data_IF_796445907007
#
_entry.id   IF_796445907007
#
_cell.length_a   1.000
_cell.length_b   1.000
_cell.length_c   1.000
_cell.angle_alpha   90.00
_cell.angle_beta   90.00
_cell.angle_gamma   90.00
#
_symmetry.space_group_name_H-M   'P 1'
#
loop_
_entity.id
_entity.type
_entity.pdbx_description
1 polymer ?
#
# COMPACT_ATOMS: atom_id res chain seq x y z
N UNK A 1 -24.12 14.16 22.39
CA UNK A 1 -23.88 12.86 21.62
C UNK A 1 -23.39 13.32 20.81
N UNK A 2 -21.78 12.84 20.76
CA UNK A 2 -20.95 12.83 19.27
C UNK A 2 -21.05 12.24 18.21
N UNK A 3 -21.88 12.32 17.40
CA UNK A 3 -21.91 11.35 16.38
C UNK A 3 -21.03 11.98 15.29
N UNK A 4 -19.52 11.83 15.24
CA UNK A 4 -18.06 12.17 14.70
C UNK A 4 -17.77 10.82 13.88
N UNK A 5 -18.29 10.63 12.87
CA UNK A 5 -17.72 9.66 12.04
C UNK A 5 -16.21 9.54 11.73
N UNK A 6 -15.35 8.52 12.26
CA UNK A 6 -13.88 8.72 12.43
C UNK A 6 -13.61 8.36 10.69
N UNK A 7 -13.18 9.67 10.56
CA UNK A 7 -12.55 9.96 9.17
C UNK A 7 -10.69 9.44 8.97
N UNK A 8 -11.25 8.48 8.01
CA UNK A 8 -9.59 8.31 7.66
C UNK A 8 -9.62 8.41 6.51
N UNK A 9 -9.36 9.69 6.27
CA UNK A 9 -8.58 10.08 5.17
C UNK A 9 -7.30 9.67 4.76
N UNK A 10 -7.22 8.42 3.94
CA UNK A 10 -5.89 7.62 3.15
C UNK A 10 -5.68 9.04 2.14
N UNK A 11 -4.76 10.04 2.65
CA UNK A 11 -3.64 11.08 1.61
C UNK A 11 -2.90 10.54 0.73
N UNK A 12 -3.66 10.04 -0.35
CA UNK A 12 -2.48 9.93 -1.58
C UNK A 12 -1.37 10.73 -1.35
N UNK A 13 -0.07 10.31 -1.42
CA UNK A 13 0.65 10.96 -1.70
C UNK A 13 0.90 10.95 -2.77
N UNK A 14 0.74 12.50 -3.23
CA UNK A 14 1.45 13.20 -4.77
C UNK A 14 2.09 13.01 -5.34
N UNK A 15 1.82 11.49 -6.10
CA UNK A 15 2.68 11.29 -7.31
C UNK A 15 1.74 10.97 -8.27
N UNK A 16 2.16 11.56 -9.81
CA UNK A 16 1.18 11.85 -10.83
C UNK A 16 0.35 10.55 -11.32
N UNK A 17 -0.77 10.90 -12.30
CA UNK A 17 -1.47 10.09 -11.93
C UNK A 17 -1.45 8.93 -13.27
N UNK A 18 -0.27 8.55 -13.99
CA UNK A 18 -0.40 7.87 -14.69
C UNK A 18 0.50 6.73 -13.84
N UNK A 19 0.37 5.34 -14.26
CA UNK A 19 0.90 3.89 -14.01
C UNK A 19 1.36 3.47 -12.42
N UNK A 20 0.71 3.80 -11.32
CA UNK A 20 0.73 2.97 -10.15
C UNK A 20 1.37 1.65 -10.17
N UNK A 21 2.36 1.34 -11.28
CA UNK A 21 3.54 -0.35 -11.19
C UNK A 21 4.13 0.15 -10.05
N UNK A 22 4.22 -0.34 -8.73
CA UNK A 22 5.36 -0.17 -8.26
C UNK A 22 6.63 -1.24 -8.60
N UNK A 23 7.48 -0.51 -9.25
CA UNK A 23 8.80 -1.43 -9.46
C UNK A 23 9.37 -1.52 -8.77
N UNK A 24 9.49 -2.77 -7.82
CA UNK A 24 10.44 -2.98 -6.77
C UNK A 24 11.63 -2.87 -7.28
N UNK A 25 12.66 -2.03 -8.09
CA UNK A 25 14.12 -2.28 -8.61
C UNK A 25 14.80 -2.59 -7.65
N UNK A 26 14.99 -3.96 -6.94
CA UNK A 26 16.34 -4.40 -6.19
C UNK A 26 17.98 -4.30 -7.32
N UNK A 27 18.32 -2.90 -7.22
CA UNK A 27 19.96 -2.70 -7.88
C UNK A 27 20.58 -3.43 -6.91
N UNK A 28 20.90 -4.52 -7.21
CA UNK A 28 22.41 -5.04 -6.52
C UNK A 28 23.48 -4.51 -7.59
N UNK A 29 24.15 -3.62 -6.90
CA UNK A 29 25.78 -3.29 -7.24
C UNK A 29 26.05 -4.51 -7.60
N UNK A 30 26.68 -4.76 -9.12
CA UNK A 30 27.89 -5.18 -9.35
C UNK A 30 29.14 -5.66 -8.71
N UNK A 31 29.56 -5.52 -7.54
CA UNK A 31 31.00 -5.23 -6.74
C UNK A 31 31.47 -6.51 -6.70
N UNK A 32 32.04 -6.81 -7.21
CA UNK A 32 32.94 -8.16 -7.07
C UNK A 32 32.61 -8.39 -5.68
N UNK A 33 31.95 -10.01 -5.52
CA UNK A 33 32.24 -10.67 -4.32
C UNK A 33 32.95 -11.67 -4.55
N UNK A 34 34.01 -11.40 -3.94
CA UNK A 34 35.46 -12.04 -3.61
C UNK A 34 34.69 -13.46 -3.13
N UNK A 35 34.54 -14.55 -3.35
CA UNK A 35 34.23 -15.62 -3.15
C UNK A 35 35.26 -15.64 -2.07
N UNK A 36 35.37 -15.45 -0.60
CA UNK A 36 36.02 -15.79 0.59
C UNK A 36 35.64 -17.52 1.08
N UNK A 37 36.55 -18.50 0.66
CA UNK A 37 35.77 -19.62 0.97
C UNK A 37 35.68 -19.59 2.53
N UNK A 38 34.51 -19.99 3.14
CA UNK A 38 34.08 -19.64 4.32
C UNK A 38 34.57 -20.95 5.18
N UNK A 39 35.88 -21.04 5.77
CA UNK A 39 36.37 -21.93 6.57
C UNK A 39 35.42 -22.40 7.44
N UNK A 40 35.04 -23.91 7.80
CA UNK A 40 33.87 -24.17 8.88
C UNK A 40 34.34 -23.88 10.38
N UNK A 41 33.68 -23.18 11.22
CA UNK A 41 33.57 -22.65 12.23
C UNK A 41 33.76 -21.19 12.56
N UNK A 42 34.06 -20.32 11.83
CA UNK A 42 34.07 -18.70 12.31
C UNK A 42 32.48 -18.30 12.40
N UNK A 43 32.47 -17.74 13.33
CA UNK A 43 31.72 -17.14 13.96
C UNK A 43 31.15 -15.71 12.91
N UNK A 44 30.41 -15.28 12.28
CA UNK A 44 30.10 -14.37 11.86
C UNK A 44 30.12 -12.95 12.40
N UNK A 45 31.08 -12.24 12.97
CA UNK A 45 30.66 -10.80 13.85
C UNK A 45 29.03 -10.02 12.60
N UNK A 46 28.15 -10.48 13.00
CA UNK A 46 26.89 -9.55 12.99
C UNK A 46 27.00 -8.12 13.74
N UNK A 47 27.84 -7.17 13.48
CA UNK A 47 27.84 -6.08 14.14
C UNK A 47 26.64 -5.50 14.14
N UNK A 48 26.05 -5.71 14.97
CA UNK A 48 24.27 -5.03 15.22
C UNK A 48 24.96 -3.14 15.48
N UNK A 49 26.26 -2.65 15.33
CA UNK A 49 26.09 -1.25 15.52
C UNK A 49 25.57 -0.43 14.95
N UNK A 50 24.82 -0.63 14.36
CA UNK A 50 23.90 0.24 13.04
C UNK A 50 22.45 0.57 13.87
N UNK A 51 21.92 -0.54 14.80
CA UNK A 51 20.70 -0.25 15.69
C UNK A 51 20.27 0.61 16.88
N UNK A 52 21.68 1.33 17.35
CA UNK A 52 21.52 1.80 18.23
C UNK A 52 21.55 3.77 18.27
N UNK A 53 21.35 4.15 16.52
CA UNK A 53 21.32 5.42 16.59
C UNK A 53 19.91 5.87 16.17
N UNK A 54 19.05 4.85 16.74
CA UNK A 54 17.47 5.68 15.78
C UNK A 54 16.58 5.64 17.12
N UNK A 55 17.13 5.63 18.34
CA UNK A 55 16.76 6.34 19.45
C UNK A 55 16.02 7.59 19.74
N UNK A 56 15.67 8.45 18.09
CA UNK A 56 14.82 9.67 18.26
C UNK A 56 13.61 9.92 19.10
N UNK A 57 13.44 10.37 20.53
CA UNK A 57 12.24 10.44 20.73
C UNK A 57 11.43 11.37 19.77
N UNK A 58 10.65 11.38 19.15
CA UNK A 58 9.79 12.89 18.66
C UNK A 58 9.32 13.68 19.71
N UNK A 59 9.37 14.70 19.50
CA UNK A 59 8.95 16.20 20.35
C UNK A 59 7.92 16.06 21.16
N UNK A 60 6.80 14.84 20.62
CA UNK A 60 5.23 14.90 21.40
C UNK A 60 5.32 13.42 21.96
N UNK A 61 5.79 13.27 22.54
CA UNK A 61 6.06 12.37 23.74
C UNK A 61 5.33 10.69 23.27
N UNK A 62 5.24 10.29 21.98
CA UNK A 62 5.09 9.32 21.18
C UNK A 62 6.03 8.79 20.62
N UNK A 63 6.30 6.91 21.12
CA UNK A 63 7.42 6.62 20.83
C UNK A 63 7.93 6.69 19.30
N UNK A 64 8.84 6.66 19.42
CA UNK A 64 9.08 7.00 17.31
C UNK A 64 9.30 5.61 17.03
N UNK A 65 8.97 5.17 15.75
CA UNK A 65 8.42 4.30 14.96
C UNK A 65 10.23 3.74 14.99
N UNK A 66 10.97 2.58 15.76
CA UNK A 66 11.98 2.24 15.33
C UNK A 66 12.01 0.59 13.97
N UNK A 67 12.95 0.79 13.84
CA UNK A 67 13.19 -0.78 12.64
C UNK A 67 12.87 -1.86 13.26
N UNK A 68 12.30 -2.56 14.39
CA UNK A 68 12.09 -3.43 15.28
C UNK A 68 10.90 -3.21 15.33
N UNK A 69 10.16 -2.37 15.60
CA UNK A 69 8.44 -2.15 15.99
C UNK A 69 8.05 -2.15 14.33
N UNK A 70 8.72 -1.64 13.26
CA UNK A 70 8.42 -1.73 11.94
C UNK A 70 8.25 -3.13 11.54
N UNK A 71 8.85 -3.96 11.73
CA UNK A 71 9.86 -5.04 11.42
C UNK A 71 8.41 -6.25 12.06
N UNK A 72 8.28 -5.98 13.12
CA UNK A 72 7.13 -6.84 14.41
C UNK A 72 5.59 -6.96 13.71
N UNK A 73 5.51 -5.27 12.97
CA UNK A 73 4.05 -5.05 12.42
C UNK A 73 3.98 -5.52 11.58
N UNK A 74 4.79 -5.29 10.41
CA UNK A 74 4.88 -6.05 9.23
C UNK A 74 4.42 -7.60 9.54
N UNK A 75 5.27 -7.87 10.17
CA UNK A 75 5.39 -9.60 10.31
C UNK A 75 3.93 -10.01 10.81
N UNK A 76 3.02 -8.82 11.13
CA UNK A 76 2.07 -9.61 11.78
C UNK A 76 0.89 -8.63 10.98
N UNK A 77 0.82 -7.76 10.40
CA UNK A 77 0.09 -7.53 9.43
C UNK A 77 -0.74 -9.31 8.40
N UNK A 78 -1.77 -8.75 8.23
CA UNK A 78 -2.31 -9.79 7.58
C UNK A 78 -3.14 -9.62 6.54
N UNK A 79 -1.94 -9.15 5.27
CA UNK A 79 -2.10 -8.54 4.47
C UNK A 79 -2.27 -9.53 3.19
N UNK A 80 -2.00 -10.95 3.37
CA UNK A 80 -2.10 -11.66 2.69
C UNK A 80 -3.61 -12.72 2.91
N UNK A 81 -4.65 -12.31 3.67
CA UNK A 81 -5.71 -12.67 3.68
C UNK A 81 -6.56 -12.27 2.60
N UNK A 82 -6.11 -10.83 1.79
CA UNK A 82 -6.33 -10.11 0.31
C UNK A 82 -5.53 -10.59 -0.91
N UNK A 83 -4.48 -10.54 -0.59
CA UNK A 83 -3.43 -9.91 -1.32
C UNK A 83 -2.92 -11.72 -2.07
N UNK A 84 -2.51 -11.66 -2.84
CA UNK A 84 -1.64 -12.87 -3.89
C UNK A 84 -0.12 -12.69 -3.15
N UNK A 85 0.62 -14.16 -3.09
CA UNK A 85 1.96 -14.00 -3.46
C UNK A 85 2.39 -13.90 -4.55
N UNK A 86 2.43 -12.45 -5.26
CA UNK A 86 3.13 -12.16 -6.45
C UNK A 86 4.43 -12.72 -6.58
N UNK A 87 5.44 -13.02 -7.99
CA UNK A 87 6.66 -13.39 -7.50
C UNK A 87 7.50 -12.21 -7.64
N UNK A 88 8.41 -12.38 -7.69
CA UNK A 88 9.70 -11.89 -7.97
C UNK A 88 10.62 -11.96 -9.16
N UNK A 89 10.33 -11.39 -10.08
CA UNK A 89 10.82 -11.82 -11.56
C UNK A 89 11.74 -11.53 -11.98
N UNK A 90 12.92 -11.79 -12.28
CA UNK A 90 14.12 -11.31 -13.04
C UNK A 90 13.81 -10.62 -14.08
N UNK A 91 14.32 -9.46 -14.98
CA UNK A 91 14.27 -8.63 -15.98
C UNK A 91 15.79 -9.23 -16.59
N UNK A 92 15.61 -10.09 -17.31
CA UNK A 92 17.19 -10.28 -18.30
C UNK A 92 17.92 -9.16 -19.26
N UNK A 93 16.88 -8.80 -20.17
CA UNK A 93 16.89 -8.02 -21.18
C UNK A 93 17.48 -6.49 -20.27
N UNK A 94 17.06 -6.05 -19.38
CA UNK A 94 17.14 -4.67 -18.99
C UNK A 94 18.29 -4.69 -18.00
N UNK A 95 18.39 -5.89 -17.13
CA UNK A 95 19.85 -6.21 -16.55
C UNK A 95 21.19 -6.33 -17.30
N UNK A 96 20.91 -7.08 -18.10
CA UNK A 96 22.31 -6.30 -19.39
C UNK A 96 22.28 -5.08 -19.77
N UNK A 97 21.64 -4.70 -20.08
CA UNK A 97 21.44 -3.13 -20.31
C UNK A 97 22.09 -2.08 -19.48
N UNK A 98 21.61 -2.52 -18.05
CA UNK A 98 22.08 -1.59 -17.15
C UNK A 98 23.02 -2.59 -16.45
N UNK A 99 23.73 -3.30 -16.82
CA UNK A 99 25.01 -3.85 -15.84
C UNK A 99 24.40 -4.42 -14.26
N UNK A 100 22.96 -4.38 -14.02
CA UNK A 100 23.02 -4.87 -12.99
C UNK A 100 22.23 -6.16 -12.48
N UNK A 101 21.53 -6.55 -12.11
CA UNK A 101 20.71 -7.56 -11.85
C UNK A 101 19.19 -6.60 -11.53
N UNK A 102 18.47 -7.04 -12.27
CA UNK A 102 17.15 -6.47 -11.89
C UNK A 102 15.99 -6.52 -11.80
N UNK A 103 14.78 -6.86 -11.19
CA UNK A 103 14.04 -7.67 -10.21
C UNK A 103 12.30 -6.71 -10.38
N UNK A 104 11.84 -7.41 -10.76
CA UNK A 104 10.18 -6.88 -10.48
C UNK A 104 9.24 -7.86 -9.99
N UNK A 105 8.57 -6.96 -8.85
CA UNK A 105 7.83 -7.40 -8.11
C UNK A 105 6.40 -7.59 -9.06
N UNK A 106 5.95 -8.58 -8.83
CA UNK A 106 4.73 -8.01 -9.99
C UNK A 106 3.03 -8.30 -9.18
N UNK A 107 2.92 -7.04 -8.83
CA UNK A 107 1.84 -6.55 -8.00
C UNK A 107 0.72 -6.45 -9.01
N UNK A 108 1.43 -6.46 -10.77
CA UNK A 108 0.36 -6.46 -11.49
C UNK A 108 -0.92 -7.55 -11.42
N UNK A 109 -0.06 -8.68 -11.17
CA UNK A 109 -0.89 -10.15 -10.87
C UNK A 109 -1.55 -10.04 -9.49
N UNK A 110 -1.62 -8.96 -9.08
CA UNK A 110 -2.90 -9.30 -8.22
C UNK A 110 -4.33 -9.00 -8.32
N UNK A 111 -5.25 -9.38 -7.69
CA UNK A 111 -6.85 -9.15 -8.10
C UNK A 111 -7.25 -7.81 -8.40
N UNK A 112 -6.48 -6.82 -8.20
CA UNK A 112 -6.90 -5.23 -8.25
C UNK A 112 -5.73 -4.60 -9.10
N UNK A 113 -4.87 -5.43 -9.71
CA UNK A 113 -3.97 -5.56 -10.45
C UNK A 113 -2.67 -4.39 -10.16
N UNK A 114 -2.56 -4.20 -8.99
CA UNK A 114 -1.55 -2.99 -7.72
C UNK A 114 -1.51 -3.62 -6.86
N UNK A 115 -0.07 -3.18 -6.38
CA UNK A 115 -0.21 -3.27 -4.94
C UNK A 115 -0.93 -2.57 -3.66
N UNK A 116 -1.47 -1.58 -4.38
CA UNK A 116 -3.16 -0.62 -3.24
C UNK A 116 -3.81 -2.18 -2.64
N UNK A 117 -4.08 -2.97 -2.79
CA UNK A 117 -5.04 -4.17 -2.00
C UNK A 117 -4.20 -3.87 -0.59
N UNK A 118 -2.84 -4.39 -1.02
CA UNK A 118 -1.89 -4.35 0.62
C UNK A 118 -2.11 -3.55 1.93
N UNK A 119 -2.05 -2.18 1.56
CA UNK A 119 -2.11 -1.17 2.23
C UNK A 119 -3.78 -0.97 2.49
N UNK A 120 -4.87 -1.16 1.47
CA UNK A 120 -6.10 -0.83 1.72
C UNK A 120 -6.75 -1.42 2.78
N UNK A 121 -6.22 -2.89 2.58
CA UNK A 121 -6.71 -4.23 3.57
C UNK A 121 -6.34 -4.45 4.75
N UNK A 122 -4.64 -3.42 4.71
CA UNK A 122 -4.13 -3.48 6.36
C UNK A 122 -5.31 -2.97 6.95
N UNK A 123 -5.09 -1.47 6.28
CA UNK A 123 -5.79 -0.44 7.28
C UNK A 123 -7.30 -0.80 7.95
N UNK A 124 -8.02 -1.24 7.04
CA UNK A 124 -9.41 -1.67 7.15
C UNK A 124 -9.64 -2.49 7.78
N UNK A 125 -8.60 -3.78 7.87
CA UNK A 125 -8.50 -4.68 9.05
C UNK A 125 -8.40 -4.36 10.30
N UNK A 126 -7.87 -3.26 10.14
CA UNK A 126 -7.54 -2.57 12.04
C UNK A 126 -8.48 -2.06 12.58
N UNK A 127 -9.29 -1.52 12.07
CA UNK A 127 -11.14 -1.01 12.03
C UNK A 127 -11.13 -1.66 13.49
N UNK A 128 -11.95 -0.90 14.46
CA UNK A 128 -12.72 -1.08 15.06
C UNK A 128 -14.06 -1.92 14.14
N UNK A 129 -15.13 -2.80 15.38
CA UNK A 129 -16.14 -3.62 14.99
C UNK A 129 -17.10 -2.11 14.81
N UNK A 130 -17.37 -0.95 15.41
CA UNK A 130 -18.04 0.17 15.12
C UNK A 130 -17.48 0.98 13.90
N UNK A 131 -16.75 0.92 14.01
CA UNK A 131 -15.51 1.49 12.57
C UNK A 131 -16.17 0.62 11.16
N UNK A 132 -16.26 -0.61 11.18
CA UNK A 132 -16.24 -1.67 10.22
C UNK A 132 -17.75 -1.00 9.89
N UNK A 133 -18.94 -0.85 10.96
CA UNK A 133 -20.08 -1.04 10.55
C UNK A 133 -20.49 0.07 9.81
N UNK A 134 -19.90 1.40 10.13
CA UNK A 134 -19.87 2.86 9.68
C UNK A 134 -19.81 2.57 8.19
N UNK A 135 -18.59 1.80 7.83
CA UNK A 135 -18.15 1.68 6.45
C UNK A 135 -17.24 2.46 6.88
N UNK A 136 -16.69 2.79 5.13
CA UNK A 136 -15.41 3.69 4.49
C UNK A 136 -15.86 4.39 3.38
N UNK A 137 -15.42 6.15 2.81
CA UNK A 137 -15.63 6.66 2.07
C UNK A 137 -13.70 6.67 1.86
N UNK A 138 -13.76 7.15 0.16
CA UNK A 138 -12.50 7.94 -0.38
C UNK A 138 -12.68 8.16 -1.34
N UNK A 139 -11.89 9.05 -1.94
CA UNK A 139 -11.54 10.15 -2.90
C UNK A 139 -10.70 9.07 -4.18
N UNK A 140 -10.92 8.31 -5.38
CA UNK A 140 -9.88 7.65 -5.78
C UNK A 140 -10.37 7.18 -7.07
N UNK A 141 -9.68 7.65 -8.14
CA UNK A 141 -10.55 7.12 -9.51
C UNK A 141 -9.48 5.98 -10.24
N UNK A 142 -8.19 5.72 -9.49
CA UNK A 142 -7.31 4.78 -9.84
C UNK A 142 -7.04 3.74 -9.21
N UNK A 143 -5.94 2.86 -9.11
CA UNK A 143 -5.95 1.46 -8.27
C UNK A 143 -6.14 1.54 -6.28
N UNK A 144 -5.83 2.99 -6.26
CA UNK A 144 -6.27 3.23 -4.69
C UNK A 144 -8.05 2.61 -4.87
N UNK A 145 -8.89 2.79 -5.15
CA UNK A 145 -10.53 2.74 -5.07
C UNK A 145 -10.62 1.14 -5.74
N UNK A 146 -9.95 0.56 -6.00
CA UNK A 146 -9.96 -0.60 -6.58
C UNK A 146 -9.77 -1.66 -5.11
N UNK A 147 -8.42 -1.19 -4.42
CA UNK A 147 -7.75 -1.75 -3.86
C UNK A 147 -8.65 -1.49 -1.99
N UNK A 148 -9.76 -0.35 -2.18
CA UNK A 148 -10.87 -0.27 -1.16
C UNK A 148 -12.07 -1.03 -1.06
N UNK A 149 -12.40 -0.63 -2.67
CA UNK A 149 -13.91 -1.49 -2.88
C UNK A 149 -13.21 -3.17 -2.60
N UNK A 150 -12.05 -3.77 -3.24
CA UNK A 150 -11.85 -4.55 -2.78
C UNK A 150 -11.79 -5.52 -1.24
N UNK A 151 -11.24 -4.59 -0.40
CA UNK A 151 -10.50 -4.91 0.79
C UNK A 151 -12.13 -5.04 1.59
N UNK A 152 -12.81 -3.84 1.69
CA UNK A 152 -14.28 -3.70 1.85
C UNK A 152 -15.55 -4.87 1.76
N UNK A 153 -15.18 -5.20 0.39
CA UNK A 153 -15.96 -6.57 0.60
C UNK A 153 -15.67 -7.75 0.75
N UNK A 154 -14.33 -8.04 0.84
CA UNK A 154 -13.90 -9.25 1.95
C UNK A 154 -14.24 -8.79 3.30
N UNK A 155 -13.99 -8.08 3.82
CA UNK A 155 -14.47 -7.73 5.26
C UNK A 155 -16.18 -7.18 5.36
N UNK A 156 -16.25 -7.55 4.34
CA UNK A 156 -18.02 -7.14 4.88
C UNK A 156 -18.96 -5.71 4.88
N UNK A 157 -17.37 -5.22 4.94
CA UNK A 157 -17.74 -3.74 4.99
C UNK A 157 -18.63 -2.76 3.43
N UNK A 158 -19.30 -1.90 3.97
CA UNK A 158 -19.88 -0.64 2.94
C UNK A 158 -18.75 0.40 2.52
N UNK A 159 -18.35 0.70 1.37
CA UNK A 159 -17.34 1.25 0.41
C UNK A 159 -17.59 2.20 -0.37
N UNK A 160 -17.66 3.87 -0.21
CA UNK A 160 -18.41 4.68 -0.97
C UNK A 160 -17.11 5.10 -1.54
N UNK A 161 -16.91 5.67 -2.87
CA UNK A 161 -15.64 5.75 -3.60
C UNK A 161 -16.36 7.00 -4.82
N UNK A 162 -15.98 8.05 -4.08
CA UNK A 162 -16.11 9.22 -4.88
C UNK A 162 -15.31 9.17 -6.09
N UNK A 163 -15.64 9.86 -7.19
CA UNK A 163 -14.55 9.77 -8.43
C UNK A 163 -14.85 11.38 -9.01
N UNK A 164 -13.84 11.89 -9.83
CA UNK A 164 -14.85 12.72 -10.82
C UNK A 164 -15.51 12.49 -12.02
N UNK A 165 -16.29 13.56 -11.82
CA UNK A 165 -16.87 12.81 -13.64
C UNK A 165 -16.65 12.50 -14.59
N UNK A 166 -15.43 13.22 -14.96
CA UNK A 166 -14.55 12.79 -15.99
C UNK A 166 -14.23 11.79 -16.00
N UNK A 167 -13.88 10.72 -15.03
CA UNK A 167 -13.46 9.46 -15.69
C UNK A 167 -13.88 8.34 -16.03
N UNK A 168 -13.08 7.66 -16.99
CA UNK A 168 -13.28 6.97 -17.18
C UNK A 168 -14.68 5.80 -17.12
N UNK A 169 -15.28 5.45 -17.93
CA UNK A 169 -16.36 4.22 -17.50
C UNK A 169 -16.12 3.40 -16.99
N UNK A 170 -14.76 2.74 -17.81
CA UNK A 170 -14.07 1.20 -17.53
C UNK A 170 -13.56 1.34 -15.97
N UNK A 171 -12.98 2.13 -15.43
CA UNK A 171 -12.66 3.01 -14.25
C UNK A 171 -13.50 1.92 -13.07
N UNK A 172 -14.71 3.09 -13.30
CA UNK A 172 -16.38 2.88 -12.40
C UNK A 172 -16.70 1.59 -12.59
N UNK A 173 -16.91 0.56 -13.38
CA UNK A 173 -17.36 -0.35 -13.71
C UNK A 173 -16.74 -1.47 -12.96
N UNK A 174 -14.95 -0.97 -13.22
CA UNK A 174 -14.43 -1.83 -12.12
C UNK A 174 -14.21 -1.61 -10.95
N UNK A 175 -14.42 -0.59 -10.17
CA UNK A 175 -14.86 -0.50 -8.76
C UNK A 175 -16.43 -1.17 -8.25
N UNK A 176 -17.60 -1.35 -9.08
CA UNK A 176 -18.34 -1.61 -9.44
C UNK A 176 -18.69 -2.72 -9.07
N UNK A 177 -17.54 -3.86 -9.92
CA UNK A 177 -17.53 -4.98 -10.30
C UNK A 177 -16.67 -5.53 -9.04
N UNK A 178 -15.71 -5.11 -8.14
CA UNK A 178 -15.83 -4.88 -6.93
C UNK A 178 -15.98 -4.66 -5.60
N UNK A 179 -17.44 -4.23 -5.69
CA UNK A 179 -18.18 -4.30 -5.21
C UNK A 179 -18.66 -2.66 -3.79
N UNK A 180 -17.48 -2.01 -4.81
CA UNK A 180 -17.55 -0.03 -4.27
C UNK A 180 -19.03 0.66 -4.80
N UNK A 181 -19.58 1.16 -3.85
CA UNK A 181 -20.00 2.28 -4.46
C UNK A 181 -19.33 3.28 -5.05
N UNK A 182 -20.06 3.57 -6.27
CA UNK A 182 -19.26 4.80 -6.69
C UNK A 182 -20.51 5.93 -6.94
N UNK A 183 -19.41 7.12 -6.44
CA UNK A 183 -20.34 8.43 -6.47
C UNK A 183 -19.70 9.25 -7.13
N UNK A 184 -20.09 10.03 -8.50
CA UNK A 184 -19.26 10.32 -9.35
C UNK A 184 -19.84 11.92 -8.94
N UNK A 185 -18.92 12.51 -8.69
CA UNK A 185 -18.93 14.14 -8.26
C UNK A 185 -17.72 14.95 -8.41
N UNK A 186 -17.64 16.64 -9.00
CA UNK A 186 -17.15 17.70 -9.38
C UNK A 186 -16.47 17.05 -10.77
N UNK A 187 -15.59 17.97 -11.17
CA UNK A 187 -15.09 17.72 -12.60
C UNK A 187 -13.32 17.35 -12.13
N UNK A 188 -13.13 17.61 -11.06
CA UNK A 188 -11.23 17.09 -10.69
C UNK A 188 -11.32 16.55 -9.67
N UNK A 189 -10.06 15.74 -9.05
CA UNK A 189 -9.92 15.18 -7.53
C UNK A 189 -10.41 15.95 -7.00
N UNK A 190 -9.92 17.23 -6.68
CA UNK A 190 -10.24 18.05 -5.35
C UNK A 190 -11.27 18.19 -5.21
N UNK A 191 -12.40 18.66 -5.99
CA UNK A 191 -13.93 18.79 -5.99
C UNK A 191 -14.11 16.98 -5.26
N UNK A 192 -14.04 16.11 -5.88
CA UNK A 192 -14.20 14.62 -5.31
C UNK A 192 -13.49 14.37 -3.97
N UNK A 193 -12.51 14.73 -3.57
CA UNK A 193 -12.23 14.96 -2.46
C UNK A 193 -12.83 15.83 -1.32
N UNK A 194 -13.41 16.90 -2.03
CA UNK A 194 -14.04 17.75 -0.82
C UNK A 194 -15.57 16.80 -0.34
N UNK A 195 -15.94 16.29 -1.14
CA UNK A 195 -16.64 15.64 -1.55
C UNK A 195 -16.81 14.40 -0.47
N UNK A 196 -16.21 13.53 -0.60
CA UNK A 196 -15.51 12.74 0.44
C UNK A 196 -15.37 12.89 1.71
N UNK A 197 -14.98 14.18 1.88
CA UNK A 197 -14.55 14.86 3.32
C UNK A 197 -15.91 14.84 4.00
N UNK A 198 -16.81 15.51 2.99
CA UNK A 198 -18.20 15.91 3.65
C UNK A 198 -19.48 14.60 3.86
N UNK A 199 -19.02 13.60 3.28
CA UNK A 199 -19.24 11.98 3.62
C UNK A 199 -18.94 11.65 4.85
N UNK A 200 -17.78 11.90 5.24
CA UNK A 200 -17.31 10.89 6.12
C UNK A 200 -17.67 12.05 7.50
N UNK A 201 -18.19 12.85 7.58
CA UNK A 201 -18.40 13.94 8.55
C UNK A 201 -19.99 13.36 8.55
#
# INVERSE_FOLDING_TARGET
MPTGLGLFVFGSLTYTEESSVLVLMRIVPNTCVHHRRLEPGGALPVTLSLVNELDSVSSNGTPAWDSARYLREILKAPVYEAAEHTPLQEMPALSARLGNTVEVKREDLQTVHSFKIRGAYNAMRSLSPAERERGVVTASAGNHAQGVARSAALLGMSAIIVMPTVTPQIKVDAVRALGGEVRLHGDNFDAAKAEATRLAE
#
